data_IF_670916627302
#
_entry.id   IF_670916627302
#
_cell.length_a   1.000
_cell.length_b   1.000
_cell.length_c   1.000
_cell.angle_alpha   90.00
_cell.angle_beta   90.00
_cell.angle_gamma   90.00
#
_symmetry.space_group_name_H-M   'P 1'
#
loop_
_entity.id
_entity.type
_entity.pdbx_description
1 polymer ?
#
# COMPACT_ATOMS: atom_id res chain seq x y z
N UNK A 1 4.13 -1.00 35.04
CA UNK A 1 4.06 -0.38 33.44
C UNK A 1 5.12 -0.34 32.81
N UNK A 2 5.22 -0.64 31.80
CA UNK A 2 6.06 -1.19 30.79
C UNK A 2 6.41 0.36 30.27
N UNK A 3 7.78 0.94 30.59
CA UNK A 3 7.58 2.35 30.21
C UNK A 3 7.99 2.05 28.17
N UNK A 4 7.48 2.24 27.61
CA UNK A 4 7.69 2.96 26.19
C UNK A 4 9.36 4.28 26.18
N UNK A 5 9.79 3.88 25.51
CA UNK A 5 11.58 4.04 24.80
C UNK A 5 11.05 5.55 24.79
N UNK A 6 12.02 6.23 25.23
CA UNK A 6 12.44 7.62 24.91
C UNK A 6 13.34 7.62 23.64
N UNK A 7 12.63 9.15 22.75
CA UNK A 7 13.86 9.58 21.97
C UNK A 7 14.86 10.66 22.66
N UNK A 8 16.04 9.76 21.84
CA UNK A 8 17.68 10.53 22.28
C UNK A 8 18.15 11.62 21.05
N UNK A 9 17.56 12.31 20.95
CA UNK A 9 18.00 13.33 20.02
C UNK A 9 20.02 12.99 19.55
N UNK A 10 20.76 12.95 20.66
CA UNK A 10 22.04 12.81 20.54
C UNK A 10 22.59 11.54 19.72
N UNK A 11 21.12 10.92 19.58
CA UNK A 11 21.96 9.19 19.36
C UNK A 11 22.38 9.35 17.61
N UNK A 12 22.52 10.44 16.57
CA UNK A 12 22.23 10.32 15.86
C UNK A 12 23.52 9.92 14.22
N UNK A 13 23.47 9.47 13.43
CA UNK A 13 24.43 9.55 12.57
C UNK A 13 23.99 10.40 11.65
N UNK A 14 24.89 11.34 11.08
CA UNK A 14 25.54 12.08 10.16
C UNK A 14 25.21 11.41 8.88
N UNK A 15 24.20 11.10 7.66
CA UNK A 15 24.20 10.10 6.38
C UNK A 15 23.87 11.41 5.59
N UNK A 16 24.61 10.64 3.79
CA UNK A 16 23.96 11.51 3.00
C UNK A 16 23.73 10.30 1.82
N UNK A 17 22.77 11.04 0.56
CA UNK A 17 21.68 10.31 0.09
C UNK A 17 21.68 11.21 -1.67
N UNK A 18 22.20 10.95 -2.66
CA UNK A 18 22.24 11.10 -4.00
C UNK A 18 21.43 10.48 -4.71
N UNK A 19 20.67 11.28 -5.32
CA UNK A 19 19.98 10.25 -6.15
C UNK A 19 19.02 11.66 -7.49
N UNK A 20 19.41 11.20 -8.50
CA UNK A 20 18.91 11.87 -10.09
C UNK A 20 19.71 13.61 -9.44
N UNK A 21 20.71 13.65 -9.51
CA UNK A 21 21.75 14.81 -8.98
C UNK A 21 20.89 15.31 -7.76
N UNK A 22 20.06 15.26 -7.30
CA UNK A 22 19.65 15.95 -5.51
C UNK A 22 20.47 14.80 -4.48
N UNK A 23 21.51 15.91 -3.85
CA UNK A 23 21.95 15.23 -2.69
C UNK A 23 20.96 15.64 -1.40
N UNK A 24 21.25 14.83 -0.47
CA UNK A 24 20.26 15.24 0.68
C UNK A 24 21.29 15.09 1.75
N UNK A 25 21.49 15.90 2.84
CA UNK A 25 22.42 15.63 3.58
C UNK A 25 21.19 15.39 5.27
N UNK A 26 21.29 14.44 6.05
CA UNK A 26 20.29 14.39 7.12
C UNK A 26 21.12 13.46 7.74
N UNK A 27 20.40 13.89 9.60
CA UNK A 27 20.49 12.89 10.75
C UNK A 27 19.50 11.89 10.13
N UNK A 28 20.59 10.80 10.75
CA UNK A 28 19.80 9.55 10.35
C UNK A 28 19.52 8.71 12.41
N UNK A 29 18.16 7.88 12.57
CA UNK A 29 18.27 7.92 14.28
C UNK A 29 17.45 6.54 13.68
N UNK A 30 18.41 5.10 13.81
CA UNK A 30 17.54 3.95 13.05
C UNK A 30 17.43 2.82 14.11
N UNK A 31 16.64 2.06 14.35
CA UNK A 31 16.33 0.90 14.48
C UNK A 31 15.65 0.85 15.98
N UNK A 32 14.48 2.48 16.41
CA UNK A 32 14.33 2.78 17.48
C UNK A 32 12.97 1.98 18.06
N UNK A 33 13.01 1.76 19.25
CA UNK A 33 11.67 1.11 19.93
C UNK A 33 10.57 2.09 20.05
N UNK A 34 9.64 1.59 18.83
CA UNK A 34 8.01 2.20 19.24
C UNK A 34 7.44 1.82 20.35
N UNK A 35 7.11 0.79 21.01
CA UNK A 35 6.82 -0.15 21.63
C UNK A 35 6.96 -0.52 22.49
N UNK A 36 6.74 -0.92 23.94
CA UNK A 36 7.47 -2.07 25.40
C UNK A 36 7.85 -3.06 25.19
N UNK A 37 6.86 -3.73 24.45
CA UNK A 37 6.66 -5.15 24.06
C UNK A 37 6.32 -5.68 23.14
N UNK A 38 7.46 -5.23 22.02
CA UNK A 38 7.41 -5.85 20.73
C UNK A 38 6.96 -7.31 20.05
N UNK A 39 5.69 -7.73 19.78
CA UNK A 39 5.91 -8.97 19.51
C UNK A 39 6.32 -9.27 18.45
N UNK A 40 6.86 -8.84 17.27
CA UNK A 40 8.33 -8.88 15.64
C UNK A 40 9.63 -8.17 16.14
N UNK A 41 10.43 -7.94 15.62
CA UNK A 41 11.75 -7.65 15.14
C UNK A 41 11.71 -6.65 14.49
N UNK A 42 10.27 -6.95 13.78
CA UNK A 42 10.36 -5.76 12.63
C UNK A 42 9.59 -4.43 13.18
N UNK A 43 8.84 -4.35 14.48
CA UNK A 43 8.17 -3.39 15.46
C UNK A 43 9.57 -2.24 15.88
N UNK A 44 10.00 -1.78 14.73
CA UNK A 44 11.29 -0.72 14.63
C UNK A 44 10.67 0.55 14.05
N UNK A 45 11.43 1.44 14.23
CA UNK A 45 11.61 2.90 13.18
C UNK A 45 12.74 3.45 13.03
N UNK A 46 12.59 4.19 12.23
CA UNK A 46 13.49 4.88 11.47
C UNK A 46 13.56 6.85 11.21
N UNK A 47 14.01 7.37 11.76
CA UNK A 47 13.43 8.88 11.31
C UNK A 47 14.89 9.64 10.89
N UNK A 48 14.60 10.62 9.92
CA UNK A 48 15.41 11.41 9.23
C UNK A 48 15.13 12.70 9.32
N UNK A 49 16.12 13.29 9.43
CA UNK A 49 16.15 15.05 9.57
C UNK A 49 17.11 15.81 8.56
N UNK A 50 16.48 16.55 7.32
CA UNK A 50 17.72 17.41 7.15
C UNK A 50 17.90 18.03 7.90
N UNK A 51 19.79 17.46 7.43
CA UNK A 51 20.79 18.59 8.42
C UNK A 51 20.94 19.62 8.64
N UNK A 52 21.10 20.45 7.65
CA UNK A 52 20.80 21.49 7.58
C UNK A 52 19.83 22.71 8.29
N UNK A 53 18.70 21.66 8.60
CA UNK A 53 17.87 22.44 9.82
C UNK A 53 18.45 22.96 11.02
N UNK A 54 19.29 22.10 11.44
CA UNK A 54 20.19 22.31 13.15
C UNK A 54 21.00 23.84 12.80
N UNK A 55 21.04 24.25 11.45
CA UNK A 55 21.63 25.37 11.18
C UNK A 55 20.89 26.44 11.12
N UNK A 56 19.54 26.52 10.94
CA UNK A 56 19.14 27.36 10.78
C UNK A 56 17.99 27.22 9.36
N UNK A 57 18.10 26.72 8.35
CA UNK A 57 17.71 26.99 7.59
C UNK A 57 16.47 26.35 7.04
N UNK A 58 15.68 26.86 5.94
CA UNK A 58 14.41 27.30 5.35
C UNK A 58 14.19 26.23 4.43
N UNK A 59 13.19 25.07 4.47
CA UNK A 59 12.88 24.84 3.55
C UNK A 59 10.99 24.67 2.61
N UNK A 60 10.85 25.20 1.83
CA UNK A 60 9.76 25.66 1.65
C UNK A 60 8.68 25.91 2.53
N UNK A 61 9.07 27.18 3.20
CA UNK A 61 9.00 27.76 4.18
C UNK A 61 9.00 26.77 5.92
N UNK A 62 9.52 25.39 5.62
CA UNK A 62 9.36 24.66 7.33
C UNK A 62 10.68 24.64 7.82
N UNK A 63 10.77 24.94 8.99
CA UNK A 63 11.68 24.75 10.20
C UNK A 63 12.24 23.35 10.70
N UNK A 64 12.74 23.62 11.38
CA UNK A 64 13.28 22.66 12.43
C UNK A 64 11.83 21.53 13.46
N UNK A 65 11.25 22.50 13.50
CA UNK A 65 10.18 22.24 14.69
C UNK A 65 8.77 22.78 13.47
N UNK A 66 8.81 23.25 12.74
CA UNK A 66 7.43 23.46 11.55
C UNK A 66 7.47 22.05 10.54
N UNK A 67 8.19 21.31 10.26
CA UNK A 67 8.53 20.65 9.00
C UNK A 67 7.27 19.24 9.53
N UNK A 68 6.15 19.03 8.25
CA UNK A 68 5.64 18.31 8.53
C UNK A 68 6.28 17.26 8.88
N UNK A 69 6.08 15.87 9.72
CA UNK A 69 6.44 14.50 9.24
C UNK A 69 5.73 13.41 8.47
N UNK A 70 5.96 12.93 7.58
CA UNK A 70 6.03 12.32 6.73
C UNK A 70 6.03 11.24 7.24
N UNK A 71 4.74 9.96 6.74
CA UNK A 71 4.92 8.45 7.37
C UNK A 71 4.87 7.57 6.24
N UNK A 72 6.15 7.12 5.14
CA UNK A 72 6.08 6.26 4.00
C UNK A 72 6.18 5.05 5.03
N UNK A 73 5.50 3.76 4.38
CA UNK A 73 5.44 2.62 4.41
C UNK A 73 5.88 1.62 3.52
N UNK A 74 6.25 0.78 3.69
CA UNK A 74 6.87 -0.85 2.98
C UNK A 74 5.87 -1.57 2.81
N UNK A 75 4.82 -1.48 3.11
CA UNK A 75 3.80 -2.75 3.53
C UNK A 75 3.06 -2.69 1.39
N UNK A 76 3.30 -3.68 1.19
CA UNK A 76 2.70 -4.65 -0.57
C UNK A 76 2.12 -5.90 0.07
N UNK A 77 1.20 -6.25 -0.49
CA UNK A 77 0.25 -7.55 -0.40
C UNK A 77 0.14 -7.64 1.01
N UNK A 78 0.17 -6.94 1.64
CA UNK A 78 0.16 -7.17 3.37
C UNK A 78 0.74 -8.46 4.03
N UNK A 79 1.91 -8.39 3.48
CA UNK A 79 3.27 -9.10 3.93
C UNK A 79 3.98 -7.85 4.94
N UNK A 80 4.87 -8.26 5.87
CA UNK A 80 5.24 -7.49 6.88
C UNK A 80 5.94 -6.42 5.81
N UNK A 81 6.18 -5.16 6.37
CA UNK A 81 6.57 -3.83 6.24
C UNK A 81 7.42 -3.62 6.80
N UNK A 82 8.85 -3.39 6.65
CA UNK A 82 9.90 -3.29 7.35
C UNK A 82 10.85 -1.60 7.71
N UNK A 83 10.84 -0.56 8.64
CA UNK A 83 11.33 0.44 8.53
C UNK A 83 12.24 0.76 7.42
N UNK A 84 11.76 1.37 5.98
CA UNK A 84 12.44 2.30 5.46
C UNK A 84 13.72 2.90 5.41
N UNK A 85 14.52 3.50 5.00
CA UNK A 85 15.62 4.71 4.53
C UNK A 85 15.45 4.81 3.61
N UNK A 86 16.29 6.16 3.53
CA UNK A 86 16.30 7.06 1.89
C UNK A 86 17.08 6.62 1.14
N UNK A 87 16.78 6.66 -0.40
CA UNK A 87 17.92 5.54 -1.20
C UNK A 87 16.97 5.63 -2.35
N UNK A 88 17.16 4.48 -3.37
CA UNK A 88 16.43 3.93 -4.38
C UNK A 88 15.31 3.25 -4.13
N UNK A 89 14.16 3.07 -4.32
CA UNK A 89 13.36 2.16 -4.62
C UNK A 89 13.78 0.67 -5.00
N UNK A 90 12.89 -0.67 -5.69
CA UNK A 90 13.00 -1.56 -6.09
C UNK A 90 13.42 -1.10 -7.84
N UNK A 91 13.14 -0.40 -8.16
CA UNK A 91 13.32 0.12 -9.44
C UNK A 91 14.51 0.78 -9.94
N UNK A 92 15.37 1.65 -8.80
CA UNK A 92 16.50 2.16 -8.87
C UNK A 92 15.89 3.56 -8.93
N UNK A 93 14.70 4.00 -8.63
CA UNK A 93 14.06 5.24 -8.54
C UNK A 93 14.09 6.40 -7.22
N UNK A 94 14.29 7.45 -7.10
CA UNK A 94 14.26 7.79 -5.39
C UNK A 94 12.99 7.58 -4.80
N UNK A 95 13.23 6.79 -3.75
CA UNK A 95 12.01 6.42 -3.38
C UNK A 95 11.08 7.90 -2.46
N UNK A 96 9.98 7.17 -1.62
CA UNK A 96 9.51 8.06 -1.16
C UNK A 96 9.85 9.26 0.17
N UNK A 97 10.41 8.33 0.69
CA UNK A 97 11.56 9.09 1.95
C UNK A 97 12.90 9.75 1.76
N UNK A 98 12.98 9.82 0.24
CA UNK A 98 13.99 10.32 -0.63
C UNK A 98 13.65 11.75 -1.05
N UNK A 99 12.30 11.55 -1.11
CA UNK A 99 11.78 12.64 -1.74
C UNK A 99 11.36 13.18 -1.05
N UNK A 100 10.47 12.91 0.12
CA UNK A 100 10.01 13.76 1.28
C UNK A 100 10.90 14.53 1.89
N UNK A 101 12.37 13.93 2.12
CA UNK A 101 13.62 14.50 2.83
C UNK A 101 14.05 16.05 1.83
N UNK A 102 14.15 15.34 0.71
CA UNK A 102 14.61 16.60 -0.28
C UNK A 102 13.60 17.96 -0.20
N UNK A 103 12.31 17.35 -0.07
CA UNK A 103 11.50 18.59 -0.18
C UNK A 103 11.18 19.40 1.64
N UNK A 104 12.33 18.70 2.32
CA UNK A 104 11.97 19.48 3.91
C UNK A 104 11.25 19.13 4.66
N UNK A 105 10.52 17.94 4.50
CA UNK A 105 10.21 16.82 5.15
C UNK A 105 10.40 16.24 6.49
N UNK A 106 10.64 16.15 7.66
CA UNK A 106 10.79 14.75 8.36
C UNK A 106 10.54 13.79 8.01
N UNK A 107 10.92 12.83 8.03
CA UNK A 107 10.51 11.45 7.77
C UNK A 107 10.83 10.52 8.79
N UNK A 108 9.81 9.93 8.95
CA UNK A 108 9.89 8.54 9.88
C UNK A 108 9.06 7.13 9.27
N UNK A 109 9.97 6.63 9.14
CA UNK A 109 9.76 5.07 8.27
C UNK A 109 9.27 3.94 9.57
N UNK A 110 7.90 3.68 9.76
CA UNK A 110 7.68 2.49 10.96
C UNK A 110 7.76 1.33 10.61
N UNK A 111 8.29 0.26 11.09
CA UNK A 111 8.23 -1.04 10.76
C UNK A 111 6.77 -1.75 11.22
N UNK A 112 6.32 -2.41 10.16
CA UNK A 112 4.77 -3.10 10.58
C UNK A 112 4.83 -4.35 10.51
N UNK A 113 3.91 -4.98 11.14
CA UNK A 113 3.48 -6.51 11.28
C UNK A 113 2.90 -6.71 9.39
N UNK A 114 3.30 -8.33 9.06
CA UNK A 114 1.71 -8.15 8.18
C UNK A 114 1.53 -10.01 8.28
N UNK A 115 0.89 -10.54 7.18
CA UNK A 115 0.08 -11.72 6.91
C UNK A 115 1.07 -12.72 7.68
N UNK A 116 2.46 -12.54 7.51
CA UNK A 116 3.25 -13.84 7.48
C UNK A 116 4.49 -13.42 8.37
N UNK A 117 3.88 -12.79 9.60
CA UNK A 117 5.03 -12.43 10.69
C UNK A 117 5.26 -13.35 11.46
N UNK A 118 5.63 -14.08 12.32
CA UNK A 118 6.19 -14.94 12.97
C UNK A 118 6.18 -16.25 12.47
N UNK A 119 5.98 -16.39 11.14
CA UNK A 119 6.06 -17.50 10.31
C UNK A 119 7.29 -18.27 9.63
N UNK A 120 7.71 -19.73 9.38
CA UNK A 120 8.71 -19.80 8.72
C UNK A 120 9.36 -19.61 7.67
N UNK A 121 8.58 -19.47 7.05
CA UNK A 121 9.33 -18.98 5.60
C UNK A 121 8.31 -17.70 5.31
N UNK A 122 9.14 -16.55 5.66
CA UNK A 122 8.23 -14.97 5.87
C UNK A 122 8.77 -14.72 4.44
N UNK A 123 8.07 -14.64 3.53
CA UNK A 123 8.21 -13.35 2.21
C UNK A 123 8.11 -12.47 2.13
N UNK A 124 8.80 -11.42 1.74
CA UNK A 124 8.89 -10.09 1.93
C UNK A 124 8.60 -9.10 0.78
N UNK A 125 7.78 -8.43 0.63
CA UNK A 125 7.59 -7.17 -0.52
C UNK A 125 8.80 -6.13 0.39
N UNK A 126 9.58 -6.54 -0.99
CA UNK A 126 10.93 -5.05 -0.63
C UNK A 126 10.48 -3.95 -0.65
N UNK A 127 10.66 -3.11 0.20
CA UNK A 127 11.25 -1.58 0.25
C UNK A 127 12.51 -1.78 -0.15
N UNK A 128 13.73 -1.09 0.02
CA UNK A 128 14.71 -1.17 -0.89
C UNK A 128 15.84 -1.68 -0.11
N UNK A 129 15.51 -2.31 0.93
CA UNK A 129 16.14 -3.67 1.47
C UNK A 129 15.99 -4.78 2.42
N UNK A 130 16.72 -5.92 1.66
CA UNK A 130 15.91 -7.30 2.29
C UNK A 130 16.10 -7.13 3.70
N UNK A 131 16.02 -7.49 4.31
CA UNK A 131 15.77 -7.79 5.86
C UNK A 131 16.58 -9.04 5.92
N UNK A 132 17.67 -8.90 7.38
CA UNK A 132 18.01 -10.14 7.59
C UNK A 132 17.29 -11.45 8.31
N UNK A 133 17.20 -12.50 8.16
CA UNK A 133 16.72 -13.67 8.77
C UNK A 133 15.72 -13.21 9.49
N UNK A 134 14.34 -13.06 9.60
CA UNK A 134 13.72 -13.37 11.12
C UNK A 134 13.72 -14.32 11.97
N UNK A 135 13.58 -13.99 13.23
CA UNK A 135 13.63 -14.96 14.27
C UNK A 135 12.01 -15.59 13.93
N UNK A 136 12.28 -17.49 13.79
CA UNK A 136 11.13 -17.69 13.46
C UNK A 136 10.95 -18.19 15.04
N UNK A 137 9.41 -17.55 15.07
CA UNK A 137 8.85 -17.98 16.54
C UNK A 137 7.59 -19.26 16.06
N UNK A 138 7.74 -19.45 14.85
CA UNK A 138 6.20 -20.49 14.79
C UNK A 138 4.97 -20.28 15.00
N UNK A 139 4.59 -19.01 15.89
CA UNK A 139 3.20 -18.24 15.81
C UNK A 139 3.16 -17.19 15.19
N UNK A 140 1.85 -17.13 14.48
CA UNK A 140 1.19 -15.95 14.06
C UNK A 140 1.32 -14.87 14.94
N UNK A 141 1.91 -13.69 14.33
CA UNK A 141 2.01 -12.49 15.25
C UNK A 141 1.47 -11.63 14.08
N UNK A 142 1.05 -11.60 12.95
CA UNK A 142 0.55 -10.55 12.08
C UNK A 142 -0.79 -10.40 11.60
N UNK A 143 -1.22 -11.53 12.17
CA UNK A 143 -2.94 -11.54 11.50
C UNK A 143 -3.14 -10.44 11.68
N UNK A 144 -4.38 -9.70 11.38
CA UNK A 144 -5.03 -8.28 11.15
C UNK A 144 -5.69 -8.69 12.13
N UNK A 145 -5.90 -7.37 13.49
CA UNK A 145 -5.27 -6.29 12.97
C UNK A 145 -3.80 -5.54 13.21
N UNK A 146 -3.19 -6.45 13.27
CA UNK A 146 -1.39 -6.41 13.82
C UNK A 146 -0.98 -5.41 13.09
N UNK A 147 -1.51 -4.83 11.31
CA UNK A 147 -0.30 -3.92 10.95
C UNK A 147 -0.58 -2.39 11.04
N UNK A 148 -2.09 -2.16 11.39
CA UNK A 148 -2.79 -1.42 11.53
C UNK A 148 -2.08 -0.64 13.26
N UNK A 149 -2.00 -1.39 14.19
CA UNK A 149 -1.83 -0.81 15.64
C UNK A 149 -0.32 -1.11 15.70
N UNK A 150 0.35 -1.67 15.03
CA UNK A 150 2.12 -1.16 15.17
C UNK A 150 2.02 0.29 14.69
N UNK A 151 1.23 0.87 13.12
CA UNK A 151 1.65 1.94 13.02
C UNK A 151 0.76 3.06 13.88
N UNK A 152 -0.28 2.54 14.80
CA UNK A 152 -0.88 3.39 15.64
C UNK A 152 0.51 3.55 16.56
N UNK A 153 0.69 2.09 17.01
CA UNK A 153 1.55 2.68 18.08
C UNK A 153 3.18 3.21 18.03
N UNK A 154 3.38 3.30 16.31
CA UNK A 154 4.54 4.47 16.16
C UNK A 154 4.26 5.62 16.09
N UNK A 155 3.02 6.29 16.31
CA UNK A 155 2.35 7.46 15.46
C UNK A 155 2.35 7.75 17.42
N UNK A 156 1.76 6.91 18.36
CA UNK A 156 1.73 7.66 19.65
C UNK A 156 2.98 7.54 20.04
N UNK A 157 3.87 7.13 19.90
CA UNK A 157 5.47 7.01 20.17
C UNK A 157 5.88 8.35 19.77
N UNK A 158 5.92 9.29 18.34
CA UNK A 158 6.03 10.41 18.18
C UNK A 158 5.53 11.33 18.77
N UNK A 159 4.13 11.24 19.36
CA UNK A 159 3.62 12.78 20.04
C UNK A 159 3.94 12.41 22.07
N UNK A 160 4.09 10.89 22.10
CA UNK A 160 5.18 11.32 23.91
C UNK A 160 6.08 11.65 23.87
N UNK A 161 6.78 11.75 22.20
CA UNK A 161 8.61 12.75 22.48
C UNK A 161 8.10 13.45 21.25
N UNK A 162 7.01 14.43 21.52
CA UNK A 162 6.78 15.94 21.04
C UNK A 162 8.06 16.92 21.16
N UNK A 163 7.99 17.04 22.90
CA UNK A 163 9.35 17.99 23.05
C UNK A 163 10.45 17.66 22.40
N UNK A 164 11.16 16.76 21.95
CA UNK A 164 12.06 16.26 21.95
C UNK A 164 12.11 15.68 20.31
N UNK A 165 11.38 15.39 19.91
CA UNK A 165 11.22 15.10 18.17
C UNK A 165 11.46 16.09 17.43
N UNK A 166 12.22 16.42 16.25
CA UNK A 166 12.23 17.34 15.19
C UNK A 166 10.85 17.36 14.26
N UNK A 167 10.47 18.64 13.50
CA UNK A 167 9.09 18.63 13.01
C UNK A 167 8.19 18.84 13.90
N UNK A 168 6.87 18.77 13.20
CA UNK A 168 5.58 18.90 13.92
C UNK A 168 4.92 17.57 13.85
N UNK A 169 4.80 17.14 15.22
CA UNK A 169 3.66 16.39 15.42
C UNK A 169 2.10 16.40 15.32
N UNK A 170 1.98 17.14 15.06
CA UNK A 170 0.48 17.71 14.69
C UNK A 170 0.14 17.55 13.18
N UNK A 171 1.34 17.79 12.57
CA UNK A 171 1.04 17.30 11.29
C UNK A 171 1.98 16.12 10.50
N UNK A 172 1.18 14.55 10.93
CA UNK A 172 1.71 13.60 10.79
C UNK A 172 0.71 13.21 9.40
N UNK A 173 1.31 12.82 8.29
CA UNK A 173 0.54 12.15 7.14
C UNK A 173 1.41 10.98 6.67
N UNK A 174 0.61 10.02 6.49
CA UNK A 174 0.71 8.77 6.24
C UNK A 174 0.42 8.46 4.85
N UNK A 175 1.38 8.02 4.43
CA UNK A 175 1.73 7.44 2.65
C UNK A 175 2.25 5.91 2.71
N UNK A 176 1.31 5.26 1.42
CA UNK A 176 1.65 3.70 1.22
C UNK A 176 0.90 3.87 -0.55
N UNK A 177 1.38 2.54 -1.23
CA UNK A 177 0.51 2.23 -2.05
C UNK A 177 -0.50 0.86 -1.92
N UNK A 178 -0.76 0.35 -2.51
CA UNK A 178 -1.78 -1.22 -2.73
C UNK A 178 -2.52 -0.83 -1.03
N UNK A 179 -1.83 -2.63 -0.55
CA UNK A 179 -2.12 -2.56 0.94
C UNK A 179 -1.38 -1.45 1.97
N UNK A 180 -0.11 -0.75 1.55
CA UNK A 180 0.30 0.27 2.60
C UNK A 180 -0.54 1.37 2.31
N UNK A 181 -1.34 1.53 1.18
CA UNK A 181 -2.53 2.51 0.64
C UNK A 181 -3.60 2.38 1.56
N UNK A 182 -3.98 1.13 1.58
CA UNK A 182 -4.68 0.86 3.06
C UNK A 182 -4.61 0.88 3.98
N UNK A 183 -3.62 0.88 4.38
CA UNK A 183 -2.55 0.97 5.86
C UNK A 183 -2.98 2.34 6.49
N UNK A 184 -2.54 3.52 5.52
CA UNK A 184 -2.68 4.80 5.59
C UNK A 184 -4.01 4.98 5.43
N UNK A 185 -5.07 4.86 4.81
CA UNK A 185 -6.45 5.48 4.86
C UNK A 185 -7.09 5.15 5.74
N UNK A 186 -6.71 3.67 6.68
CA UNK A 186 -7.19 3.15 7.34
C UNK A 186 -6.81 3.99 8.71
N UNK A 187 -5.62 4.54 8.84
CA UNK A 187 -4.87 5.12 10.15
C UNK A 187 -6.01 6.50 10.17
N UNK A 188 -5.79 6.90 8.80
CA UNK A 188 -6.57 8.43 8.56
C UNK A 188 -8.12 8.44 9.06
N UNK A 189 -8.78 7.31 8.79
CA UNK A 189 -10.01 6.92 9.10
C UNK A 189 -10.41 6.30 10.28
N UNK A 190 -9.61 5.48 11.38
CA UNK A 190 -10.06 5.04 12.45
C UNK A 190 -8.89 6.22 13.63
N UNK A 191 -8.74 6.86 13.12
CA UNK A 191 -8.17 7.72 14.70
C UNK A 191 -8.19 8.04 16.02
N UNK A 192 -7.79 7.89 16.72
CA UNK A 192 -8.34 7.40 18.13
C UNK A 192 -9.51 6.13 18.29
N UNK A 193 -9.77 5.43 17.42
CA UNK A 193 -10.49 3.99 17.89
C UNK A 193 -9.87 3.34 18.89
N UNK A 194 -11.21 3.03 19.69
CA UNK A 194 -11.20 2.00 20.50
C UNK A 194 -10.70 1.16 20.55
N UNK A 195 -11.52 0.40 19.10
CA UNK A 195 -11.44 -1.11 18.68
C UNK A 195 -9.85 -1.78 18.74
N UNK A 196 -8.81 -0.60 18.57
CA UNK A 196 -7.79 -1.47 19.20
C UNK A 196 -6.86 -0.81 20.45
N UNK A 197 -7.81 -0.60 21.28
CA UNK A 197 -7.49 -0.30 22.64
C UNK A 197 -6.38 -1.70 22.91
N UNK A 198 -6.83 -3.00 22.89
CA UNK A 198 -6.23 -3.86 23.74
C UNK A 198 -5.61 -4.40 22.79
N UNK A 199 -5.09 -4.66 22.23
CA UNK A 199 -3.62 -4.33 21.18
C UNK A 199 -3.06 -3.32 21.05
N UNK A 200 -3.10 -2.61 21.23
CA UNK A 200 -2.19 -1.33 21.52
C UNK A 200 -1.35 -1.70 23.23
N UNK A 201 -2.08 -2.06 23.72
CA UNK A 201 -1.51 -2.64 25.20
C UNK A 201 -1.54 -3.57 25.30
N UNK A 202 -1.48 -4.45 24.37
CA UNK A 202 -0.42 -5.68 24.40
C UNK A 202 0.57 -5.73 24.29
N UNK A 203 0.57 -4.02 23.36
CA UNK A 203 2.38 -4.20 23.22
C UNK A 203 3.07 -3.18 23.32
N UNK A 204 2.32 -2.82 24.37
CA UNK A 204 2.46 -1.36 25.37
C UNK A 204 2.75 -0.19 24.87
N UNK A 205 2.15 -0.15 23.43
CA UNK A 205 2.13 1.28 23.13
C UNK A 205 1.85 2.48 24.26
N UNK A 206 2.47 3.74 23.45
CA UNK A 206 2.03 5.02 24.47
C UNK A 206 0.54 5.04 24.85
N UNK A 207 0.56 5.87 25.98
CA UNK A 207 -1.05 6.08 25.93
C UNK A 207 -0.93 7.33 25.25
N UNK A 208 -1.47 7.98 24.41
CA UNK A 208 -1.49 9.09 23.62
C UNK A 208 -2.35 8.76 22.35
N UNK A 209 -2.86 9.64 21.38
CA UNK A 209 -3.54 9.89 20.45
C UNK A 209 -3.09 9.12 19.22
N UNK A 210 -3.91 9.15 18.20
CA UNK A 210 -3.52 8.49 17.01
C UNK A 210 -3.86 8.86 16.07
N UNK A 211 -4.46 9.63 15.43
CA UNK A 211 -5.35 10.49 14.72
C UNK A 211 -4.29 10.92 13.94
N UNK A 212 -4.34 11.26 12.57
CA UNK A 212 -3.04 11.87 11.38
C UNK A 212 -3.61 13.30 10.84
N UNK A 213 -2.96 13.82 10.39
CA UNK A 213 -3.52 15.19 10.14
C UNK A 213 -3.69 15.19 8.18
N UNK A 214 -3.10 14.46 7.63
CA UNK A 214 -3.31 13.86 6.56
C UNK A 214 -2.86 12.70 5.95
N UNK A 215 -3.71 11.95 4.89
CA UNK A 215 -3.35 10.65 4.01
C UNK A 215 -2.90 11.04 2.71
N UNK A 216 -1.55 10.19 2.40
CA UNK A 216 -1.64 10.02 0.93
C UNK A 216 -1.36 8.44 0.35
N UNK A 217 -2.53 8.35 0.07
CA UNK A 217 -2.41 7.10 -0.28
C UNK A 217 -3.28 6.76 -1.74
N UNK A 218 -2.30 5.98 -2.26
CA UNK A 218 -1.73 5.52 -3.67
C UNK A 218 -2.46 4.08 -3.91
N UNK A 219 -3.62 4.04 -5.22
CA UNK A 219 -4.68 2.44 -5.02
C UNK A 219 -4.71 1.47 -4.00
N UNK A 220 -5.40 2.63 -3.10
CA UNK A 220 -5.42 1.58 -1.40
C UNK A 220 -6.23 0.45 -1.83
N UNK A 221 -5.81 -0.84 -1.27
CA UNK A 221 -6.87 -1.90 -1.60
C UNK A 221 -7.95 -1.66 -0.02
N UNK A 222 -8.40 -1.37 -0.05
CA UNK A 222 -9.79 -1.50 0.86
C UNK A 222 -11.26 -2.29 0.69
N UNK A 223 -12.07 -2.33 1.51
CA UNK A 223 -13.07 -3.32 1.31
C UNK A 223 -12.89 -5.18 0.85
N UNK A 224 -11.99 -5.36 2.02
CA UNK A 224 -11.37 -6.31 1.56
C UNK A 224 -12.34 -7.90 2.30
N UNK A 225 -13.43 -7.60 2.73
CA UNK A 225 -14.79 -8.50 2.81
C UNK A 225 -15.57 -8.67 1.55
N UNK A 226 -15.61 -7.49 0.85
CA UNK A 226 -16.36 -7.84 -0.85
C UNK A 226 -15.38 -8.05 -1.46
N UNK A 227 -14.78 -7.65 -1.82
CA UNK A 227 -13.21 -7.87 -2.67
C UNK A 227 -13.35 -9.33 -3.22
N UNK A 228 -13.33 -9.83 -3.02
CA UNK A 228 -13.25 -11.69 -3.73
C UNK A 228 -14.20 -11.58 -4.06
N UNK A 229 -15.12 -11.18 -3.96
CA UNK A 229 -17.03 -11.50 -4.12
C UNK A 229 -17.09 -10.51 -5.37
N UNK A 230 -16.63 -9.50 -5.75
CA UNK A 230 -16.41 -8.59 -6.57
C UNK A 230 -15.31 -8.96 -8.13
N UNK A 231 -14.14 -9.42 -7.31
CA UNK A 231 -13.39 -10.30 -8.32
C UNK A 231 -13.98 -11.74 -8.64
N UNK A 232 -14.71 -12.29 -8.24
CA UNK A 232 -15.37 -13.43 -8.68
C UNK A 232 -16.62 -12.90 -9.68
N UNK A 233 -17.97 -12.01 -9.93
CA UNK A 233 -18.20 -11.37 -10.23
C UNK A 233 -17.83 -11.13 -11.46
N UNK A 234 -16.38 -10.42 -11.68
CA UNK A 234 -16.02 -10.44 -12.91
C UNK A 234 -15.45 -11.66 -13.84
N UNK A 235 -15.01 -12.15 -13.02
CA UNK A 235 -14.15 -13.21 -13.57
C UNK A 235 -14.06 -14.74 -13.34
N UNK A 236 -15.33 -15.21 -12.91
CA UNK A 236 -16.27 -16.82 -12.86
C UNK A 236 -15.96 -16.93 -13.64
N UNK A 237 -15.63 -18.76 -13.80
CA UNK A 237 -16.13 -19.31 -14.90
C UNK A 237 -14.33 -19.05 -15.90
N UNK A 238 -13.48 -18.24 -15.59
CA UNK A 238 -12.09 -17.96 -16.41
C UNK A 238 -11.05 -19.04 -15.12
N UNK A 239 -11.13 -20.39 -15.47
CA UNK A 239 -10.51 -21.27 -14.44
C UNK A 239 -9.17 -21.69 -14.73
N UNK A 240 -8.41 -21.04 -15.35
CA UNK A 240 -6.91 -21.06 -15.86
C UNK A 240 -6.26 -19.82 -15.28
N UNK A 241 -5.72 -20.16 -14.36
CA UNK A 241 -4.66 -18.69 -13.87
C UNK A 241 -3.10 -18.94 -14.60
N UNK A 242 -2.48 -18.02 -14.05
CA UNK A 242 -1.21 -17.77 -14.20
C UNK A 242 -0.88 -16.42 -12.59
N UNK A 243 0.75 -17.05 -12.31
CA UNK A 243 0.56 -16.28 -11.21
C UNK A 243 1.82 -16.10 -11.09
N UNK A 244 2.59 -14.89 -10.80
CA UNK A 244 4.03 -14.15 -10.57
C UNK A 244 4.45 -13.99 -9.66
N UNK A 245 5.27 -15.10 -9.13
CA UNK A 245 6.18 -14.93 -8.05
C UNK A 245 7.20 -14.16 -7.85
N UNK A 246 7.73 -12.82 -7.59
CA UNK A 246 9.07 -12.06 -7.38
C UNK A 246 9.48 -13.16 -5.72
N UNK A 247 10.74 -13.25 -6.35
CA UNK A 247 11.84 -13.30 -4.81
C UNK A 247 13.29 -13.07 -5.39
N UNK A 248 13.57 -12.78 -4.47
CA UNK A 248 15.10 -12.31 -4.84
C UNK A 248 15.91 -13.00 -4.45
N UNK A 249 16.84 -13.80 -4.80
CA UNK A 249 17.58 -14.73 -5.11
C UNK A 249 18.98 -14.16 -5.48
N UNK A 250 20.28 -14.24 -4.22
CA UNK A 250 21.69 -14.03 -5.22
C UNK A 250 21.72 -12.19 -5.23
N UNK A 251 20.87 -11.79 -4.70
CA UNK A 251 20.75 -9.95 -4.48
C UNK A 251 19.88 -9.86 -6.20
N UNK A 252 19.52 -10.50 -6.93
CA UNK A 252 18.60 -10.32 -7.74
C UNK A 252 17.62 -10.86 -8.00
N UNK A 253 16.34 -9.84 -8.45
CA UNK A 253 14.88 -10.20 -8.74
C UNK A 253 14.74 -11.54 -9.53
N UNK A 254 14.45 -12.46 -9.33
CA UNK A 254 14.04 -13.88 -9.84
C UNK A 254 12.79 -13.73 -10.27
N UNK A 255 11.86 -13.63 -11.29
CA UNK A 255 10.40 -13.59 -11.51
C UNK A 255 10.45 -15.43 -11.63
N UNK A 256 8.99 -16.15 -11.02
CA UNK A 256 9.09 -17.65 -11.42
C UNK A 256 7.37 -17.63 -11.30
N UNK A 257 7.12 -17.77 -12.81
CA UNK A 257 5.69 -17.98 -12.92
C UNK A 257 4.95 -19.06 -12.68
N UNK A 258 3.98 -19.33 -12.76
CA UNK A 258 3.24 -20.68 -12.24
C UNK A 258 1.86 -20.72 -12.86
N UNK A 259 1.52 -21.28 -14.18
CA UNK A 259 0.57 -21.75 -14.55
C UNK A 259 -0.64 -23.03 -14.14
N UNK A 260 -1.83 -23.01 -14.18
CA UNK A 260 -2.79 -23.77 -13.43
C UNK A 260 -4.53 -23.49 -13.66
N UNK A 261 -4.68 -25.26 -13.47
CA UNK A 261 -6.42 -24.44 -14.10
C UNK A 261 -7.03 -24.51 -12.17
N UNK A 262 -7.91 -23.95 -11.81
CA UNK A 262 -8.74 -24.13 -10.35
C UNK A 262 -9.22 -25.54 -10.60
N UNK A 263 -8.91 -26.20 -9.37
CA UNK A 263 -9.61 -27.11 -8.09
C UNK A 263 -10.60 -27.54 -8.61
N UNK A 264 -11.71 -28.02 -8.64
CA UNK A 264 -13.65 -28.08 -8.85
C UNK A 264 -13.82 -27.20 -7.41
N UNK A 265 -13.26 -27.84 -6.23
CA UNK A 265 -13.81 -27.06 -5.07
C UNK A 265 -13.60 -25.21 -4.96
N UNK A 266 -12.21 -24.95 -5.73
CA UNK A 266 -12.09 -23.36 -6.30
C UNK A 266 -13.44 -22.50 -7.15
N UNK A 267 -13.26 -23.92 -7.62
CA UNK A 267 -14.87 -23.34 -8.80
C UNK A 267 -15.94 -23.08 -8.48
N UNK A 268 -16.11 -24.11 -7.80
CA UNK A 268 -17.38 -24.02 -6.34
C UNK A 268 -17.24 -22.70 -5.86
N UNK A 269 -16.00 -22.46 -4.88
CA UNK A 269 -16.12 -21.35 -4.38
C UNK A 269 -16.49 -19.91 -5.04
N UNK A 270 -15.68 -19.85 -6.35
CA UNK A 270 -15.71 -18.72 -6.81
C UNK A 270 -17.43 -18.31 -7.35
N UNK A 271 -18.04 -19.51 -7.81
CA UNK A 271 -19.85 -19.69 -8.25
C UNK A 271 -20.16 -18.71 -6.55
N UNK A 272 -20.15 -19.55 -5.65
CA UNK A 272 -20.36 -19.05 -4.57
C UNK A 272 -20.07 -17.39 -4.10
N UNK A 273 -18.61 -17.07 -4.09
CA UNK A 273 -18.39 -15.63 -4.23
C UNK A 273 -19.20 -14.61 -5.12
N UNK A 274 -19.42 -15.22 -6.82
CA UNK A 274 -19.83 -14.19 -8.09
C UNK A 274 -21.43 -13.84 -7.40
N UNK A 275 -22.07 -14.80 -6.70
CA UNK A 275 -23.37 -14.85 -6.43
C UNK A 275 -23.53 -14.03 -5.06
N UNK A 276 -22.90 -13.72 -4.05
CA UNK A 276 -22.73 -12.60 -3.37
C UNK A 276 -22.95 -11.43 -3.71
N UNK A 277 -22.09 -11.05 -5.04
CA UNK A 277 -21.74 -9.57 -5.13
C UNK A 277 -23.10 -8.72 -5.76
N UNK A 278 -23.63 -9.38 -6.22
CA UNK A 278 -25.01 -8.26 -6.62
C UNK A 278 -26.02 -7.65 -5.88
N UNK A 279 -26.08 -8.53 -4.43
CA UNK A 279 -27.01 -8.04 -3.55
C UNK A 279 -26.29 -7.06 -2.57
N UNK A 280 -24.69 -7.42 -2.31
CA UNK A 280 -24.07 -6.27 -2.02
C UNK A 280 -24.08 -5.30 -2.89
N UNK A 281 -23.83 -5.26 -3.95
CA UNK A 281 -24.11 -3.53 -4.69
C UNK A 281 -25.23 -3.30 -4.85
N UNK A 282 -26.11 -3.80 -4.75
CA UNK A 282 -27.51 -3.57 -4.66
C UNK A 282 -27.78 -2.37 -3.68
N UNK A 283 -27.40 -3.03 -2.22
CA UNK A 283 -27.25 -2.84 -1.18
C UNK A 283 -26.51 -1.05 -1.24
N UNK A 284 -25.50 -0.54 -1.39
CA UNK A 284 -25.17 0.67 -1.80
C UNK A 284 -25.43 1.86 -2.61
N UNK A 285 -27.05 1.47 -2.78
CA UNK A 285 -28.19 2.14 -3.90
C UNK A 285 -27.45 3.16 -4.57
N UNK A 286 -26.34 2.63 -5.67
CA UNK A 286 -25.62 3.15 -6.66
C UNK A 286 -26.58 4.19 -7.87
N UNK A 287 -26.23 5.55 -8.08
CA UNK A 287 -26.94 5.84 -9.27
C UNK A 287 -26.07 6.37 -10.48
N UNK A 288 -26.33 6.90 -11.41
CA UNK A 288 -25.49 7.48 -12.27
C UNK A 288 -25.77 9.11 -11.73
N UNK A 289 -24.75 9.95 -12.79
CA UNK A 289 -25.13 11.61 -12.97
C UNK A 289 -26.68 11.79 -12.79
N UNK A 290 -27.28 11.54 -13.62
CA UNK A 290 -28.46 11.52 -14.36
C UNK A 290 -29.65 11.10 -12.89
N UNK A 291 -29.17 10.47 -11.94
CA UNK A 291 -30.26 9.84 -10.74
C UNK A 291 -30.45 8.34 -11.34
N UNK A 292 -30.25 7.79 -12.55
CA UNK A 292 -30.67 6.65 -12.95
C UNK A 292 -30.16 5.48 -11.93
N UNK A 293 -30.29 4.58 -11.10
CA UNK A 293 -30.31 3.51 -10.37
C UNK A 293 -29.20 2.27 -11.04
N UNK A 294 -28.18 2.19 -10.81
CA UNK A 294 -27.19 0.95 -11.06
C UNK A 294 -27.05 -0.16 -10.09
N UNK A 295 -27.72 -0.80 -10.58
CA UNK A 295 -28.17 -2.30 -10.22
C UNK A 295 -27.68 -3.53 -10.84
N UNK A 296 -27.67 -4.56 -10.16
CA UNK A 296 -27.37 -5.83 -11.03
C UNK A 296 -28.37 -6.62 -10.56
N UNK A 297 -28.33 -7.84 -11.86
CA UNK A 297 -29.75 -8.71 -11.64
C UNK A 297 -28.78 -10.02 -10.65
N UNK A 298 -29.37 -11.42 -10.32
CA UNK A 298 -29.27 -12.53 -9.77
C UNK A 298 -28.11 -12.96 -11.08
N UNK A 299 -27.83 -13.09 -12.48
CA UNK A 299 -26.79 -13.13 -13.32
C UNK A 299 -25.76 -12.41 -13.28
N UNK A 300 -25.51 -11.05 -12.37
CA UNK A 300 -24.72 -10.24 -12.33
C UNK A 300 -24.80 -9.23 -13.58
N UNK A 301 -25.88 -9.44 -14.54
CA UNK A 301 -26.08 -8.31 -15.30
C UNK A 301 -27.09 -7.53 -15.17
N UNK A 302 -26.75 -5.28 -15.48
CA UNK A 302 -27.49 -4.64 -15.23
C UNK A 302 -26.89 -3.30 -15.57
N UNK A 303 -27.82 -2.32 -15.03
CA UNK A 303 -27.47 -0.93 -15.78
C UNK A 303 -26.11 -0.84 -14.88
N UNK A 304 -25.66 -1.35 -13.68
CA UNK A 304 -24.21 -1.43 -13.20
C UNK A 304 -23.09 -1.68 -14.43
N UNK A 305 -23.15 -2.95 -14.56
CA UNK A 305 -22.32 -3.24 -15.64
C UNK A 305 -22.31 -2.26 -17.32
N UNK A 306 -23.45 -1.42 -17.39
CA UNK A 306 -23.21 -1.34 -18.76
C UNK A 306 -23.10 -0.02 -18.04
N UNK A 307 -22.63 0.83 -17.24
CA UNK A 307 -22.29 1.90 -16.75
C UNK A 307 -20.55 1.70 -16.49
N UNK A 308 -19.98 0.63 -16.16
CA UNK A 308 -19.06 0.44 -15.98
C UNK A 308 -18.10 0.09 -17.75
N UNK A 309 -18.32 -0.23 -18.57
CA UNK A 309 -18.36 -0.38 -19.93
C UNK A 309 -18.66 0.60 -20.55
N UNK A 310 -19.28 1.61 -19.85
CA UNK A 310 -19.30 2.94 -20.94
C UNK A 310 -18.07 3.75 -20.02
N UNK A 311 -18.19 3.54 -18.83
CA UNK A 311 -16.58 4.47 -18.86
C UNK A 311 -15.47 3.78 -19.20
N UNK A 312 -15.01 2.45 -19.60
CA UNK A 312 -13.94 1.30 -19.79
C UNK A 312 -13.99 2.15 -21.49
N UNK A 313 -15.03 2.50 -22.01
CA UNK A 313 -14.88 3.30 -23.62
C UNK A 313 -14.37 4.44 -23.50
N UNK A 314 -14.89 5.06 -22.34
CA UNK A 314 -14.92 6.40 -22.35
C UNK A 314 -13.41 6.68 -22.00
N UNK A 315 -13.08 6.27 -21.13
CA UNK A 315 -11.69 6.28 -20.81
C UNK A 315 -10.63 5.86 -21.99
N UNK A 316 -10.86 4.36 -22.87
CA UNK A 316 -10.00 4.34 -24.16
C UNK A 316 -10.26 5.40 -25.06
N UNK A 317 -11.41 5.92 -25.17
CA UNK A 317 -11.30 7.00 -26.36
C UNK A 317 -10.35 8.16 -26.22
N UNK A 318 -10.51 9.05 -24.66
CA UNK A 318 -9.55 9.64 -24.42
C UNK A 318 -8.05 9.09 -24.43
N UNK A 319 -7.80 8.08 -24.29
CA UNK A 319 -6.18 7.78 -24.16
C UNK A 319 -6.03 7.43 -25.85
N UNK A 320 -6.71 7.16 -26.95
CA UNK A 320 -6.82 7.09 -28.10
C UNK A 320 -6.78 8.61 -28.84
N UNK A 321 -7.69 9.76 -27.99
CA UNK A 321 -7.57 10.92 -28.76
C UNK A 321 -6.46 11.65 -28.30
N UNK A 322 -5.44 11.13 -27.24
CA UNK A 322 -4.28 11.67 -26.77
C UNK A 322 -3.17 11.05 -27.23
N UNK A 323 -3.11 9.80 -27.70
CA UNK A 323 -1.72 9.19 -28.05
C UNK A 323 -2.14 9.09 -29.74
N UNK A 324 -2.87 9.41 -29.96
CA UNK A 324 -2.99 8.93 -31.41
C UNK A 324 -3.00 7.55 -32.21
N UNK A 325 -2.49 6.42 -31.59
CA UNK A 325 -2.19 5.44 -31.49
C UNK A 325 -3.00 4.18 -30.95
N UNK A 326 -3.60 3.35 -32.22
CA UNK A 326 -4.47 2.32 -31.54
C UNK A 326 -3.86 1.27 -30.85
N UNK A 327 -2.17 1.37 -30.92
CA UNK A 327 -1.51 -0.15 -30.75
C UNK A 327 -1.14 0.54 -28.65
N UNK A 328 -1.17 1.90 -28.67
CA UNK A 328 -1.81 2.53 -27.07
C UNK A 328 -2.39 1.37 -26.47
N UNK A 329 -3.71 0.50 -27.16
CA UNK A 329 -4.74 0.42 -26.55
C UNK A 329 -4.98 -0.91 -26.67
N UNK A 330 -4.13 -1.43 -27.55
CA UNK A 330 -4.01 -3.01 -27.65
C UNK A 330 -3.25 -3.81 -26.75
N UNK A 331 -2.90 -3.50 -25.86
CA UNK A 331 -1.66 -4.52 -25.02
C UNK A 331 -1.25 -3.84 -23.58
N UNK A 332 -1.80 -3.80 -22.59
CA UNK A 332 -1.30 -4.53 -20.98
C UNK A 332 -0.78 -5.59 -21.91
N UNK A 333 0.58 -5.02 -22.08
CA UNK A 333 1.64 -6.04 -22.20
C UNK A 333 2.21 -6.62 -20.65
N UNK A 334 1.65 -7.71 -20.34
CA UNK A 334 2.32 -8.18 -19.07
C UNK A 334 3.97 -8.71 -19.66
N UNK A 335 4.49 -8.39 -19.32
CA UNK A 335 6.07 -8.62 -19.57
C UNK A 335 5.88 -9.93 -19.57
N UNK A 336 6.51 -11.00 -20.23
CA UNK A 336 6.67 -12.03 -20.05
C UNK A 336 5.67 -13.25 -20.21
N UNK A 337 4.74 -13.24 -21.27
CA UNK A 337 3.40 -13.87 -21.88
C UNK A 337 3.73 -13.87 -23.25
N UNK A 338 3.54 -15.09 -23.72
CA UNK A 338 3.14 -14.54 -25.21
C UNK A 338 1.61 -15.33 -25.25
N UNK A 339 0.73 -14.59 -24.78
CA UNK A 339 -0.64 -14.89 -24.86
C UNK A 339 -1.23 -13.97 -26.00
N UNK A 340 -1.49 -14.27 -27.26
CA UNK A 340 -1.90 -13.55 -28.59
C UNK A 340 -2.71 -12.62 -27.93
N UNK A 341 -2.18 -11.16 -28.48
CA UNK A 341 -2.74 -9.87 -27.66
C UNK A 341 -4.69 -10.18 -28.46
N UNK A 342 -5.49 -10.80 -28.17
CA UNK A 342 -6.53 -10.15 -28.30
C UNK A 342 -7.40 -8.74 -28.13
N UNK A 343 -7.28 -7.96 -28.80
CA UNK A 343 -8.50 -6.85 -28.87
C UNK A 343 -9.44 -7.06 -27.99
N UNK A 344 -9.49 -6.42 -26.77
CA UNK A 344 -11.04 -6.53 -26.39
C UNK A 344 -11.50 -5.08 -26.91
N UNK A 345 -11.06 -4.33 -26.99
CA UNK A 345 -11.47 -3.12 -27.60
C UNK A 345 -11.98 -3.42 -29.52
N UNK A 346 -13.05 -3.01 -29.93
CA UNK A 346 -13.32 -2.26 -31.23
C UNK A 346 -13.06 -1.11 -31.29
N UNK A 347 -12.65 -0.62 -32.79
CA UNK A 347 -11.91 0.81 -33.17
C UNK A 347 -12.12 1.28 -34.60
N UNK A 348 -13.32 2.10 -34.45
CA UNK A 348 -13.91 2.36 -36.23
C UNK A 348 -13.32 3.48 -36.30
N UNK A 349 -12.83 4.17 -37.33
CA UNK A 349 -12.41 5.66 -37.61
C UNK A 349 -11.85 5.69 -36.78
N UNK A 350 -11.39 5.66 -35.55
CA UNK A 350 -10.48 6.75 -34.76
C UNK A 350 -11.65 6.59 -33.35
N UNK A 351 -12.80 5.81 -33.47
CA UNK A 351 -13.58 5.70 -32.26
C UNK A 351 -13.61 4.05 -31.63
N UNK A 352 -13.59 4.54 -30.77
CA UNK A 352 -14.27 2.71 -29.75
C UNK A 352 -15.86 2.73 -29.53
N UNK A 353 -15.87 1.72 -30.02
CA UNK A 353 -17.07 1.21 -30.85
C UNK A 353 -17.72 0.23 -29.91
N UNK A 354 -16.83 -1.01 -29.69
CA UNK A 354 -17.40 -1.86 -28.36
C UNK A 354 -16.41 -1.86 -27.75
N UNK A 355 -16.84 -2.77 -26.61
CA UNK A 355 -15.90 -3.37 -26.01
C UNK A 355 -16.11 -5.16 -25.75
N UNK A 356 -15.53 -6.02 -26.20
CA UNK A 356 -15.75 -7.13 -26.04
C UNK A 356 -15.88 -7.70 -24.64
N UNK A 357 -17.06 -8.63 -24.51
CA UNK A 357 -17.63 -8.73 -23.24
C UNK A 357 -17.35 -10.39 -23.06
N UNK A 358 -15.89 -10.61 -23.18
CA UNK A 358 -15.29 -12.21 -22.99
C UNK A 358 -14.44 -11.42 -22.01
N UNK A 359 -14.88 -11.16 -20.94
CA UNK A 359 -13.40 -11.39 -19.67
C UNK A 359 -12.50 -12.03 -19.23
N UNK A 360 -12.02 -12.98 -20.46
CA UNK A 360 -10.72 -13.39 -20.79
C UNK A 360 -9.60 -12.60 -20.82
N UNK A 361 -9.75 -11.61 -21.12
CA UNK A 361 -8.55 -10.63 -21.04
C UNK A 361 -8.24 -9.78 -19.76
N UNK A 362 -9.07 -9.74 -18.94
CA UNK A 362 -8.32 -8.85 -17.89
C UNK A 362 -8.02 -9.23 -16.66
N UNK A 363 -7.89 -10.75 -16.91
CA UNK A 363 -6.65 -11.32 -15.82
C UNK A 363 -5.50 -10.79 -16.17
N UNK A 364 -4.78 -9.77 -16.10
CA UNK A 364 -3.59 -9.57 -16.05
C UNK A 364 -3.04 -9.03 -14.67
#
# INVERSE_FOLDING_TARGET
>A
DMDVPFFHPETYRTKKCTMDDVTVTFRAYEGLDYCAAPADPIQKLNLYVPEDYYTGAVHNGYTLHTAPIFLPNTVGGYLPGPADCPGPDRFGRPNAAFCALAHGYVVVCIGVRGRTSGHRNTEFFEGSKAMDKQQETGRSVGKAPAFIVDLKAGIRWLRKNRDRIPGDTEKLITNGTSAGGALSALAGTSGNSPLYAAELAAIGAADERDDVFAVSCYCPIHNLENADAAYEWMFCGHDDFSTLRMSVKDGKVVQKGTTGTQTEQQKQISRELKALFPAYLNGLDLKAADGTPLTLNEEGVGSFLNALKAEVMCAAQKELDTHHTAQALSGIAVAGSEVEQQSYLTIENGKVVALAVSYTHLRA
#
